data_IF_671978027422
#
_entry.id   IF_671978027422
#
_cell.length_a   1.000
_cell.length_b   1.000
_cell.length_c   1.000
_cell.angle_alpha   90.00
_cell.angle_beta   90.00
_cell.angle_gamma   90.00
#
_symmetry.space_group_name_H-M   'P 1'
#
loop_
_entity.id
_entity.type
_entity.pdbx_description
1 polymer ?
#
# COMPACT_ATOMS: atom_id res chain seq x y z
N UNK A 1 28.58 -20.80 10.87
CA UNK A 1 28.65 -20.16 9.89
C UNK A 1 27.60 -20.67 8.51
N UNK A 2 27.22 -20.28 7.73
CA UNK A 2 27.10 -18.60 7.48
C UNK A 2 24.89 -18.34 7.77
N UNK A 3 24.91 -17.41 8.62
CA UNK A 3 23.69 -16.67 8.49
C UNK A 3 23.45 -15.89 7.21
N UNK A 4 22.72 -16.58 5.82
CA UNK A 4 22.53 -15.69 4.75
C UNK A 4 21.14 -14.81 4.98
N UNK A 5 21.84 -13.89 5.77
CA UNK A 5 20.37 -12.96 5.65
C UNK A 5 20.13 -11.92 4.53
N UNK A 6 19.43 -12.58 3.60
CA UNK A 6 19.12 -11.95 2.49
C UNK A 6 18.25 -11.01 2.38
N UNK A 7 19.12 -9.63 3.30
CA UNK A 7 18.49 -8.40 3.33
C UNK A 7 18.33 -8.20 1.80
N UNK A 8 16.77 -7.64 1.37
CA UNK A 8 16.33 -7.25 0.20
C UNK A 8 17.23 -5.85 0.42
N UNK A 9 18.68 -5.82 -1.03
CA UNK A 9 18.95 -5.13 -1.57
C UNK A 9 18.03 -4.54 -1.98
N UNK A 10 17.29 -3.01 -1.50
CA UNK A 10 17.12 -2.32 -2.26
C UNK A 10 18.00 -1.87 -2.94
N UNK A 11 18.10 -1.99 -4.63
CA UNK A 11 18.92 -0.98 -5.19
C UNK A 11 18.78 0.12 -5.29
N UNK A 12 19.24 0.87 -4.61
CA UNK A 12 19.20 2.50 -4.26
C UNK A 12 19.87 3.22 -5.94
N UNK A 13 20.53 2.24 -6.79
CA UNK A 13 20.99 2.48 -7.94
C UNK A 13 19.62 2.70 -9.00
N UNK A 14 18.74 2.70 -9.13
CA UNK A 14 17.71 2.64 -10.18
C UNK A 14 17.00 4.18 -10.05
N UNK A 15 17.57 5.04 -9.84
CA UNK A 15 17.02 6.59 -10.50
C UNK A 15 17.80 6.70 -11.82
N UNK A 16 16.84 5.84 -12.52
CA UNK A 16 16.18 6.66 -14.31
C UNK A 16 14.93 6.38 -13.51
N UNK A 17 13.95 7.97 -13.81
CA UNK A 17 12.85 8.02 -14.12
C UNK A 17 12.86 7.56 -15.94
N UNK A 18 12.48 6.37 -16.19
CA UNK A 18 11.94 6.08 -17.02
C UNK A 18 10.70 6.09 -17.21
N UNK A 19 10.05 7.05 -16.89
CA UNK A 19 8.51 7.48 -17.84
C UNK A 19 8.77 7.30 -19.14
N UNK A 20 8.80 6.18 -19.11
CA UNK A 20 7.69 5.13 -20.21
C UNK A 20 6.80 5.48 -20.86
N UNK A 21 6.78 6.42 -21.70
CA UNK A 21 5.97 7.18 -21.99
C UNK A 21 5.37 6.30 -23.57
N UNK A 22 4.27 5.41 -22.87
CA UNK A 22 3.41 4.75 -23.89
C UNK A 22 2.17 5.54 -24.14
N UNK A 23 1.75 5.38 -25.78
CA UNK A 23 1.35 6.68 -26.55
C UNK A 23 -0.48 6.73 -26.27
N UNK A 24 -0.62 6.22 -25.25
CA UNK A 24 -2.06 6.94 -24.60
C UNK A 24 -2.25 7.41 -23.17
N UNK A 25 -1.48 8.77 -23.10
CA UNK A 25 -1.64 10.11 -22.31
C UNK A 25 -2.06 9.88 -21.11
N UNK A 26 -1.63 8.94 -20.44
CA UNK A 26 -2.36 8.38 -18.92
C UNK A 26 -1.10 7.67 -17.74
N UNK A 27 -0.51 8.74 -17.27
CA UNK A 27 0.68 8.85 -16.56
C UNK A 27 0.50 7.53 -15.47
N UNK A 28 1.21 6.09 -16.12
CA UNK A 28 1.43 5.42 -14.95
C UNK A 28 1.52 5.15 -13.19
N UNK A 29 0.41 5.06 -12.50
CA UNK A 29 0.64 5.50 -11.56
C UNK A 29 1.51 4.48 -10.39
N UNK A 30 1.30 3.00 -10.91
CA UNK A 30 1.42 2.04 -9.78
C UNK A 30 3.05 1.16 -10.15
N UNK A 31 3.15 1.66 -11.62
CA UNK A 31 4.18 1.10 -11.95
C UNK A 31 5.77 0.42 -10.96
N UNK A 32 6.62 1.06 -10.63
CA UNK A 32 7.19 0.55 -10.06
C UNK A 32 6.88 -0.58 -8.89
N UNK A 33 5.76 0.09 -8.22
CA UNK A 33 5.14 -0.36 -6.76
C UNK A 33 4.72 -1.82 -7.24
N UNK A 34 3.99 -1.63 -8.28
CA UNK A 34 3.89 -3.22 -8.97
C UNK A 34 4.52 -4.45 -8.96
N UNK A 35 5.97 -3.85 -9.66
CA UNK A 35 6.86 -4.60 -9.76
C UNK A 35 7.74 -5.05 -8.71
N UNK A 36 7.81 -4.39 -8.18
CA UNK A 36 8.10 -4.70 -6.17
C UNK A 36 7.19 -6.11 -5.74
N UNK A 37 5.50 -5.83 -5.95
CA UNK A 37 4.55 -6.24 -5.41
C UNK A 37 4.77 -7.82 -6.56
N UNK A 38 5.13 -7.91 -7.56
CA UNK A 38 5.15 -9.16 -8.69
C UNK A 38 6.90 -10.28 -8.04
N UNK A 39 7.34 -9.65 -7.89
CA UNK A 39 8.51 -10.31 -7.13
C UNK A 39 8.76 -10.31 -6.09
N UNK A 40 7.87 -10.11 -5.04
CA UNK A 40 7.14 -10.26 -3.88
C UNK A 40 6.40 -11.87 -3.92
N UNK A 41 5.61 -11.50 -5.30
CA UNK A 41 4.72 -13.13 -5.25
C UNK A 41 5.49 -14.00 -6.08
N UNK A 42 6.90 -13.94 -6.11
CA UNK A 42 7.69 -14.93 -7.09
C UNK A 42 7.70 -14.71 -8.31
N UNK A 43 7.42 -13.74 -9.19
CA UNK A 43 7.86 -13.53 -10.17
C UNK A 43 9.59 -13.18 -10.94
N UNK A 44 9.71 -12.52 -11.84
CA UNK A 44 11.16 -12.37 -12.04
C UNK A 44 11.27 -10.80 -11.63
N UNK A 45 13.12 -10.29 -11.15
CA UNK A 45 13.50 -9.34 -10.32
C UNK A 45 13.12 -8.22 -11.46
N UNK A 46 12.97 -8.52 -13.05
CA UNK A 46 12.58 -7.55 -13.67
C UNK A 46 11.19 -8.38 -15.07
N UNK A 47 10.00 -8.16 -14.35
CA UNK A 47 8.86 -8.53 -15.37
C UNK A 47 8.83 -7.83 -16.28
N UNK A 48 8.16 -8.41 -17.23
CA UNK A 48 8.20 -7.55 -18.65
C UNK A 48 6.86 -6.56 -18.54
N UNK A 49 7.10 -5.45 -18.79
CA UNK A 49 6.75 -4.20 -19.23
C UNK A 49 5.68 -3.98 -19.69
N UNK A 50 4.80 -4.70 -20.24
CA UNK A 50 3.17 -5.02 -20.69
C UNK A 50 2.74 -6.15 -19.78
N UNK A 51 3.16 -6.71 -18.86
CA UNK A 51 2.67 -7.37 -17.73
C UNK A 51 2.28 -6.53 -16.95
N UNK A 52 3.47 -5.47 -16.15
CA UNK A 52 3.05 -4.71 -15.66
C UNK A 52 1.86 -3.26 -15.49
N UNK A 53 1.71 -3.52 -17.19
CA UNK A 53 0.64 -2.35 -17.68
C UNK A 53 -0.32 -2.97 -17.54
N UNK A 54 -0.63 -4.00 -17.96
CA UNK A 54 -1.88 -4.63 -17.80
C UNK A 54 -2.06 -5.02 -16.35
N UNK A 55 -1.50 -5.56 -15.67
CA UNK A 55 -1.40 -5.23 -14.12
C UNK A 55 -1.93 -4.04 -13.75
N UNK A 56 -1.24 -2.96 -13.87
CA UNK A 56 -2.16 -1.45 -13.57
C UNK A 56 -3.10 -1.89 -14.07
N UNK A 57 -3.78 -1.49 -14.79
CA UNK A 57 -4.62 -1.39 -15.79
C UNK A 57 -6.10 -2.44 -14.74
N UNK A 58 -5.73 -3.79 -14.30
CA UNK A 58 -6.29 -4.62 -13.87
C UNK A 58 -6.83 -4.01 -12.36
N UNK A 59 -5.73 -3.51 -11.87
CA UNK A 59 -5.66 -2.99 -10.42
C UNK A 59 -6.59 -1.57 -10.17
N UNK A 60 -6.41 -0.77 -10.99
CA UNK A 60 -7.26 0.30 -11.56
C UNK A 60 -8.92 0.47 -11.47
N UNK A 61 -9.14 -1.04 -12.67
CA UNK A 61 -10.52 -1.59 -12.60
C UNK A 61 -11.18 -2.29 -11.26
N UNK A 62 -10.24 -2.67 -10.70
CA UNK A 62 -10.48 -3.88 -9.37
C UNK A 62 -10.93 -2.32 -8.32
N UNK A 63 -9.88 -1.43 -8.06
CA UNK A 63 -10.61 0.04 -6.91
C UNK A 63 -11.90 0.57 -7.54
N UNK A 64 -12.02 0.38 -8.88
CA UNK A 64 -12.89 1.37 -9.32
C UNK A 64 -14.12 0.71 -9.39
N UNK A 65 -14.24 -0.57 -9.25
CA UNK A 65 -15.43 -2.08 -9.15
C UNK A 65 -16.13 -1.70 -7.95
N UNK A 66 -14.53 -2.01 -7.13
CA UNK A 66 -15.13 -2.60 -5.49
C UNK A 66 -15.55 -0.89 -4.71
N UNK A 67 -14.83 -0.14 -5.19
CA UNK A 67 -15.74 1.27 -4.65
C UNK A 67 -16.92 1.74 -4.93
N UNK A 68 -17.27 1.42 -6.65
CA UNK A 68 -18.76 1.48 -6.94
C UNK A 68 -19.59 0.44 -6.17
N UNK A 69 -19.32 -0.53 -5.81
CA UNK A 69 -20.01 -1.61 -4.88
C UNK A 69 -19.88 -1.48 -3.28
N UNK A 70 -19.32 -0.53 -3.25
CA UNK A 70 -19.06 0.35 -1.64
C UNK A 70 -19.95 1.21 -1.38
N UNK A 71 -19.73 2.09 -2.85
CA UNK A 71 -21.18 2.88 -2.67
C UNK A 71 -22.86 2.55 -2.86
N UNK A 72 -22.97 1.41 -2.99
CA UNK A 72 -24.34 0.98 -3.09
C UNK A 72 -25.11 0.19 -2.35
N UNK A 73 -23.82 0.06 -0.66
CA UNK A 73 -24.09 -0.56 -0.04
C UNK A 73 -24.38 -0.23 1.03
N UNK A 74 -23.41 1.20 1.05
CA UNK A 74 -22.97 2.57 1.78
C UNK A 74 -23.71 3.41 1.99
N UNK A 75 -23.86 4.25 2.78
CA UNK A 75 -24.47 5.44 2.67
C UNK A 75 -24.07 6.57 1.40
N UNK A 76 -25.40 6.76 0.79
CA UNK A 76 -25.13 8.30 -0.15
C UNK A 76 -23.95 8.89 -0.22
N UNK A 77 -23.06 8.74 -1.11
CA UNK A 77 -22.13 10.16 -1.42
C UNK A 77 -20.94 10.30 -0.77
N UNK A 78 -20.71 9.10 0.00
CA UNK A 78 -19.49 8.59 1.16
C UNK A 78 -19.09 7.12 1.45
N UNK A 79 -17.91 6.58 0.99
CA UNK A 79 -17.52 5.46 1.02
C UNK A 79 -16.65 5.38 2.55
N UNK A 80 -17.12 3.95 3.59
CA UNK A 80 -16.63 4.41 4.46
C UNK A 80 -15.57 2.88 4.95
N UNK A 81 -14.62 3.03 5.55
CA UNK A 81 -13.53 1.86 6.25
C UNK A 81 -14.69 0.75 6.31
N UNK A 82 -15.53 0.34 6.69
CA UNK A 82 -16.54 -0.58 7.20
C UNK A 82 -17.37 -1.26 6.19
N UNK A 83 -17.48 -0.37 5.33
CA UNK A 83 -18.24 -0.93 3.60
C UNK A 83 -17.62 -1.28 2.97
N UNK A 84 -16.16 -1.45 2.78
CA UNK A 84 -14.89 -2.28 2.55
C UNK A 84 -14.64 -3.63 3.41
N UNK A 85 -14.72 -3.66 4.51
CA UNK A 85 -14.81 -4.70 5.30
C UNK A 85 -15.99 -5.59 4.98
N UNK A 86 -17.19 -4.92 4.76
CA UNK A 86 -18.74 -5.83 4.51
C UNK A 86 -18.26 -6.52 3.32
N UNK A 87 -17.73 -5.92 2.45
CA UNK A 87 -17.58 -6.49 1.32
C UNK A 87 -16.80 -7.98 1.28
N UNK A 88 -15.83 -7.69 1.86
CA UNK A 88 -14.57 -8.98 1.91
C UNK A 88 -15.20 -9.71 2.90
N UNK A 89 -16.13 -9.81 3.52
CA UNK A 89 -16.39 -10.27 5.04
C UNK A 89 -16.62 -12.14 4.79
N UNK A 90 -16.59 -12.36 3.36
CA UNK A 90 -16.98 -13.66 3.30
C UNK A 90 -15.60 -14.22 2.26
N UNK A 91 -14.51 -13.83 2.32
CA UNK A 91 -13.12 -14.11 1.83
C UNK A 91 -12.51 -14.17 3.54
N UNK A 92 -12.37 -15.36 4.69
CA UNK A 92 -11.61 -15.23 5.57
C UNK A 92 -10.62 -14.87 5.46
N UNK A 93 -9.72 -14.95 4.67
CA UNK A 93 -8.31 -14.85 4.64
C UNK A 93 -8.16 -12.70 4.27
N UNK A 94 -8.57 -12.29 3.68
CA UNK A 94 -8.88 -11.47 3.52
C UNK A 94 -9.55 -10.21 4.68
N UNK A 95 -10.31 -10.90 4.66
CA UNK A 95 -11.57 -10.19 6.18
C UNK A 95 -10.08 -10.21 7.59
N UNK A 96 -9.70 -11.42 7.78
CA UNK A 96 -8.51 -11.63 8.89
C UNK A 96 -7.52 -10.31 8.75
N UNK A 97 -7.00 -10.19 7.42
CA UNK A 97 -5.89 -9.17 7.12
C UNK A 97 -6.18 -8.12 7.04
N UNK A 98 -6.98 -7.87 6.99
CA UNK A 98 -7.52 -6.33 6.89
C UNK A 98 -7.71 -5.89 8.51
N UNK A 99 -8.26 -6.83 9.39
CA UNK A 99 -8.23 -6.85 10.99
C UNK A 99 -7.00 -6.34 11.43
N UNK A 100 -6.24 -6.94 11.08
CA UNK A 100 -4.86 -7.01 11.26
C UNK A 100 -4.25 -5.75 11.31
N UNK A 101 -4.32 -5.43 10.27
CA UNK A 101 -3.85 -4.07 9.56
C UNK A 101 -4.44 -3.13 9.90
N UNK A 102 -5.45 -2.88 10.28
CA UNK A 102 -6.27 -1.83 11.34
C UNK A 102 -6.13 -1.84 12.29
N UNK A 103 -5.64 -2.75 13.05
CA UNK A 103 -5.04 -3.00 14.57
C UNK A 103 -3.86 -2.42 14.87
N UNK A 104 -2.79 -2.68 13.69
CA UNK A 104 -1.50 -2.63 14.29
C UNK A 104 -1.29 -0.76 13.19
N UNK A 105 -2.27 -0.33 12.55
CA UNK A 105 -2.70 0.70 12.11
C UNK A 105 -2.74 1.97 13.41
N UNK A 106 -3.81 1.13 14.06
CA UNK A 106 -4.21 2.27 15.19
C UNK A 106 -3.30 2.45 16.46
N UNK A 107 -2.40 0.98 17.09
CA UNK A 107 -0.75 1.00 17.48
C UNK A 107 0.05 1.98 17.39
N UNK A 108 0.68 2.50 15.80
CA UNK A 108 1.46 2.85 15.24
C UNK A 108 0.72 4.01 15.55
N UNK A 109 -0.31 4.41 15.38
CA UNK A 109 -0.67 6.06 15.56
C UNK A 109 -0.86 6.42 16.95
N UNK A 110 -1.23 5.24 17.95
CA UNK A 110 -0.86 5.55 19.61
C UNK A 110 0.45 5.75 20.03
N UNK A 111 1.39 4.96 19.09
CA UNK A 111 2.92 5.05 19.68
C UNK A 111 3.30 6.84 19.25
N UNK A 112 3.21 7.39 17.93
CA UNK A 112 3.68 8.47 17.28
C UNK A 112 2.77 9.69 18.33
N UNK A 113 1.76 9.21 18.96
CA UNK A 113 1.04 10.43 19.24
C UNK A 113 1.85 10.05 20.85
N UNK A 114 2.27 9.29 21.25
CA UNK A 114 3.32 9.06 22.77
C UNK A 114 4.59 9.62 22.17
N UNK A 115 5.08 9.41 21.18
CA UNK A 115 5.91 10.54 21.35
C UNK A 115 6.61 11.68 21.00
N UNK A 116 5.53 12.14 20.36
CA UNK A 116 5.27 13.51 20.18
C UNK A 116 4.78 14.24 21.72
N UNK A 117 3.65 13.78 22.37
CA UNK A 117 3.68 14.14 23.54
C UNK A 117 5.34 14.50 24.63
N UNK A 118 5.89 13.69 24.86
CA UNK A 118 7.00 13.35 25.24
C UNK A 118 8.11 14.14 24.80
N UNK A 119 7.90 14.62 23.23
CA UNK A 119 8.81 15.61 22.77
C UNK A 119 8.57 16.98 23.11
N UNK A 120 7.47 17.29 23.56
CA UNK A 120 7.37 18.35 23.83
C UNK A 120 7.11 18.92 25.41
N UNK A 121 7.02 18.16 26.47
CA UNK A 121 7.32 18.25 27.72
C UNK A 121 9.08 18.07 27.67
N UNK A 122 9.52 17.14 27.18
CA UNK A 122 11.56 17.37 27.12
C UNK A 122 12.00 18.45 26.80
N UNK A 123 11.20 19.97 25.65
CA UNK A 123 11.78 20.97 25.22
C UNK A 123 11.37 22.25 26.44
N UNK A 124 9.98 22.02 27.12
CA UNK A 124 9.56 23.10 27.99
C UNK A 124 10.28 23.25 29.35
N UNK A 125 11.34 21.63 29.41
CA UNK A 125 12.62 21.53 30.88
C UNK A 125 13.90 22.12 30.51
N UNK A 126 14.31 22.76 29.56
CA UNK A 126 15.08 23.23 29.04
C UNK A 126 15.32 24.54 29.18
N UNK A 127 13.92 25.58 29.35
CA UNK A 127 13.89 27.18 29.85
C UNK A 127 14.02 27.92 30.99
N UNK A 128 15.06 27.14 31.71
CA UNK A 128 15.10 27.51 33.21
C UNK A 128 16.54 27.64 33.57
#
# INVERSE_FOLDING_TARGET
MHLTRQYITFDEDADEDQLVSTNAGRKRLFSKELRCMMFGFGDDKNPYTETVDLLEDLVIEYIAETTHRAMEIGRTGRVQVEDIIFLVRKDQRKYARVKDLLTMNEELKKARKAFDEIKYVGNEGKLK
#
